data_IF_805783531182
#
_entry.id   IF_805783531182
#
_cell.length_a   1.000
_cell.length_b   1.000
_cell.length_c   1.000
_cell.angle_alpha   90.00
_cell.angle_beta   90.00
_cell.angle_gamma   90.00
#
_symmetry.space_group_name_H-M   'P 1'
#
loop_
_entity.id
_entity.type
_entity.pdbx_description
1 polymer ?
#
# COMPACT_ATOMS: atom_id res chain seq x y z
N UNK A 1 -11.53 10.17 -10.40
CA UNK A 1 -12.11 8.73 -10.38
C UNK A 1 -11.53 7.87 -9.54
N UNK A 2 -12.19 7.55 -8.66
CA UNK A 2 -12.24 6.62 -7.84
C UNK A 2 -11.75 5.07 -7.71
N UNK A 3 -10.00 4.78 -7.36
CA UNK A 3 -9.30 3.45 -7.57
C UNK A 3 -10.24 3.04 -6.33
N UNK A 4 -10.92 1.46 -6.28
CA UNK A 4 -11.55 1.15 -5.16
C UNK A 4 -10.73 -0.41 -5.02
N UNK A 5 -11.15 -0.85 -4.34
CA UNK A 5 -10.35 -2.17 -3.67
C UNK A 5 -10.85 -3.50 -4.99
N UNK A 6 -12.56 -3.09 -5.63
CA UNK A 6 -12.70 -4.12 -6.64
C UNK A 6 -12.42 -3.29 -7.80
N UNK A 7 -11.78 -2.26 -8.18
CA UNK A 7 -11.60 -1.56 -9.48
C UNK A 7 -10.18 -0.91 -9.66
N UNK A 8 -9.08 -1.91 -9.71
CA UNK A 8 -7.99 -1.55 -9.81
C UNK A 8 -6.61 -2.29 -11.00
N UNK A 9 -5.90 -1.68 -11.31
CA UNK A 9 -5.09 -2.29 -12.54
C UNK A 9 -4.33 -3.57 -11.85
N UNK A 10 -4.19 -4.50 -13.07
CA UNK A 10 -3.33 -5.69 -12.52
C UNK A 10 -2.27 -5.69 -11.65
N UNK A 11 -1.21 -4.31 -12.18
CA UNK A 11 0.05 -3.99 -11.17
C UNK A 11 -0.17 -3.57 -9.73
N UNK A 12 -1.37 -3.32 -9.45
CA UNK A 12 -1.78 -3.70 -7.91
C UNK A 12 -2.15 -4.82 -7.42
N UNK A 13 -2.52 -5.76 -8.06
CA UNK A 13 -3.10 -7.20 -7.72
C UNK A 13 -1.98 -8.06 -7.25
N UNK A 14 -0.46 -7.34 -7.63
CA UNK A 14 0.18 -8.67 -7.21
C UNK A 14 0.74 -8.13 -5.98
N UNK A 15 0.04 -7.37 -5.29
CA UNK A 15 0.28 -6.69 -3.42
C UNK A 15 -0.72 -7.10 -2.76
N UNK A 16 0.25 -7.52 -1.10
CA UNK A 16 -0.39 -8.09 -0.39
C UNK A 16 -1.92 -7.23 -0.12
N UNK A 17 -3.09 -7.62 0.00
CA UNK A 17 -4.50 -6.46 0.57
C UNK A 17 -3.60 -5.70 1.55
N UNK A 18 -3.22 -5.34 2.26
CA UNK A 18 -3.27 -4.31 3.22
C UNK A 18 -2.69 -3.31 2.49
N UNK A 19 -1.14 -3.52 1.83
CA UNK A 19 -0.37 -2.76 1.03
C UNK A 19 -1.30 -2.39 0.16
N UNK A 20 -2.34 -2.96 -1.02
CA UNK A 20 -3.11 -2.18 -1.66
C UNK A 20 -3.24 -1.57 -1.50
N UNK A 21 -4.31 -1.74 -0.53
CA UNK A 21 -5.17 -0.44 0.73
C UNK A 21 -4.84 0.77 0.35
N UNK A 22 -3.48 0.63 0.90
CA UNK A 22 -2.73 1.77 1.00
C UNK A 22 -1.98 2.78 0.05
N UNK A 23 -1.60 1.52 -1.59
CA UNK A 23 -1.97 2.18 -2.60
C UNK A 23 -2.80 2.77 -3.06
N UNK A 24 -4.14 2.31 -2.88
CA UNK A 24 -5.40 2.93 -3.51
C UNK A 24 -5.81 4.46 -2.49
N UNK A 25 -5.21 4.50 -1.16
CA UNK A 25 -5.47 5.70 -0.48
C UNK A 25 -4.49 6.52 -1.55
N UNK A 26 -3.14 6.54 -1.70
CA UNK A 26 -2.20 7.52 -2.34
C UNK A 26 -2.57 8.13 -3.69
N UNK A 27 -2.71 7.02 -4.21
CA UNK A 27 -3.66 6.68 -5.34
C UNK A 27 -4.48 7.46 -5.55
N UNK A 28 -5.67 7.30 -5.22
CA UNK A 28 -7.18 8.58 -4.88
C UNK A 28 -6.34 10.05 -4.87
N UNK A 29 -5.52 10.35 -3.73
CA UNK A 29 -4.80 11.45 -3.19
C UNK A 29 -4.30 12.22 -4.28
N UNK A 30 -3.39 10.95 -4.96
CA UNK A 30 -2.68 11.79 -6.18
C UNK A 30 -3.77 12.37 -7.63
N UNK A 31 -4.80 11.56 -7.34
CA UNK A 31 -5.49 12.06 -8.78
C UNK A 31 -6.62 13.27 -7.72
N UNK A 32 -6.79 13.45 -6.57
CA UNK A 32 -7.61 14.59 -5.95
C UNK A 32 -6.95 15.36 -6.56
N UNK A 33 -5.38 15.70 -6.17
CA UNK A 33 -4.27 16.77 -6.26
C UNK A 33 -4.18 17.10 -8.07
N UNK A 34 -4.77 16.41 -9.26
CA UNK A 34 -4.55 16.09 -10.21
C UNK A 34 -2.83 16.20 -10.99
N UNK A 35 -2.69 15.15 -9.76
CA UNK A 35 -0.67 15.27 -9.84
C UNK A 35 -0.82 13.74 -11.06
N UNK A 36 -0.32 14.19 -12.36
CA UNK A 36 0.43 13.13 -13.14
C UNK A 36 -0.72 12.20 -13.75
N UNK A 37 0.09 11.81 -14.80
CA UNK A 37 -0.99 10.63 -15.68
C UNK A 37 -1.46 9.19 -14.81
N UNK A 38 -2.47 8.79 -15.52
CA UNK A 38 -3.21 7.39 -14.98
C UNK A 38 -2.01 6.39 -14.62
N UNK A 39 -0.58 6.02 -15.41
CA UNK A 39 0.47 5.10 -15.20
C UNK A 39 1.68 6.00 -13.91
N UNK A 40 1.38 7.24 -14.10
CA UNK A 40 2.50 7.98 -13.02
C UNK A 40 1.78 7.47 -11.74
N UNK A 41 0.49 8.04 -11.38
CA UNK A 41 -0.15 7.80 -10.64
C UNK A 41 -0.27 6.33 -9.52
N UNK A 42 -0.68 5.69 -10.56
CA UNK A 42 -0.16 3.88 -10.51
C UNK A 42 0.94 3.84 -10.04
N UNK A 43 2.34 4.25 -10.61
CA UNK A 43 3.25 3.40 -10.56
C UNK A 43 4.19 4.38 -9.23
N UNK A 44 3.98 5.36 -8.57
CA UNK A 44 3.84 6.02 -7.26
C UNK A 44 3.55 5.73 -6.13
N UNK A 45 2.05 5.51 -6.72
CA UNK A 45 1.14 4.71 -5.24
C UNK A 45 1.88 3.43 -5.06
N UNK A 46 2.23 2.61 -6.00
CA UNK A 46 2.51 1.71 -5.90
C UNK A 46 4.36 1.40 -4.77
N UNK A 47 4.70 2.79 -5.59
CA UNK A 47 6.25 2.43 -4.83
C UNK A 47 6.32 2.74 -3.26
N UNK A 48 5.36 3.92 -2.79
CA UNK A 48 4.80 4.30 -1.81
C UNK A 48 4.02 3.21 -1.10
N UNK A 49 3.68 2.58 -1.47
CA UNK A 49 3.00 1.21 -0.46
C UNK A 49 3.67 0.02 -0.12
N UNK A 50 4.43 -0.10 -1.53
CA UNK A 50 5.04 -1.14 -1.51
C UNK A 50 6.47 -0.50 0.00
N UNK A 51 7.18 0.76 -0.23
CA UNK A 51 8.52 0.86 1.01
C UNK A 51 7.42 0.76 2.39
N UNK A 52 5.98 1.50 2.46
CA UNK A 52 5.03 1.42 3.50
C UNK A 52 5.02 -0.08 4.21
N UNK A 53 5.00 -0.82 3.45
CA UNK A 53 4.63 -2.41 3.49
C UNK A 53 5.91 -3.10 4.00
N UNK A 54 7.00 -3.02 3.68
CA UNK A 54 8.12 -3.59 3.94
C UNK A 54 8.42 -2.79 5.21
N UNK A 55 8.37 -1.91 5.81
CA UNK A 55 8.40 -1.21 7.33
C UNK A 55 7.77 -1.91 8.08
N UNK A 56 5.99 -1.84 7.87
CA UNK A 56 5.02 -2.50 8.58
C UNK A 56 5.04 -4.45 8.48
N UNK A 57 5.49 -4.54 7.57
CA UNK A 57 6.01 -6.62 7.98
C UNK A 57 7.07 -6.38 8.97
N UNK A 58 8.12 -5.22 8.74
CA UNK A 58 8.89 -5.64 10.08
C UNK A 58 8.69 -5.33 11.50
N UNK A 59 8.06 -4.30 11.39
CA UNK A 59 7.39 -4.13 12.53
C UNK A 59 6.56 -5.14 13.12
N UNK A 60 5.44 -5.99 12.25
CA UNK A 60 4.68 -7.27 13.09
C UNK A 60 5.57 -8.11 13.24
N UNK A 61 6.67 -8.15 13.06
CA UNK A 61 7.64 -9.45 12.82
C UNK A 61 8.52 -9.18 14.62
N UNK A 62 8.56 -7.88 14.74
CA UNK A 62 9.54 -7.17 16.25
C UNK A 62 8.01 -7.43 17.34
N UNK A 63 6.67 -7.24 16.98
CA UNK A 63 5.90 -7.07 17.54
C UNK A 63 5.63 -8.45 18.14
N UNK A 64 5.16 -10.08 17.57
CA UNK A 64 5.43 -11.25 17.84
C UNK A 64 6.71 -11.38 18.94
N UNK A 65 8.28 -11.40 18.30
CA UNK A 65 9.41 -11.33 18.93
C UNK A 65 9.06 -10.65 20.59
N UNK A 66 8.81 -9.84 20.85
CA UNK A 66 8.64 -9.55 22.23
C UNK A 66 7.06 -10.12 23.19
N UNK A 67 6.57 -10.97 22.37
CA UNK A 67 5.41 -11.36 23.29
C UNK A 67 5.84 -12.85 23.56
N UNK A 68 7.27 -13.24 24.39
CA UNK A 68 7.34 -14.73 25.34
C UNK A 68 7.05 -14.50 26.91
N UNK A 69 5.45 -14.88 27.13
CA UNK A 69 5.61 -14.74 28.39
C UNK A 69 6.83 -16.09 29.40
N UNK A 70 6.97 -15.16 30.21
CA UNK A 70 7.98 -15.65 31.27
C UNK A 70 7.13 -16.35 32.08
N UNK A 71 7.09 -18.15 32.32
CA UNK A 71 6.49 -18.67 33.56
C UNK A 71 7.89 -19.66 34.13
#
# INVERSE_FOLDING_TARGET
MNWTLTHFPAAMRSLNPSTRAKAIEIANTLVERGEGNRQQVIEQSIAEARSWARTTQLELATRTAFTFPQH
#
